data_IF_828533242559
#
_entry.id   IF_828533242559
#
_cell.length_a   1.000
_cell.length_b   1.000
_cell.length_c   1.000
_cell.angle_alpha   90.00
_cell.angle_beta   90.00
_cell.angle_gamma   90.00
#
_symmetry.space_group_name_H-M   'P 1'
#
loop_
_entity.id
_entity.type
_entity.pdbx_description
1 polymer ?
#
# COMPACT_ATOMS: atom_id res chain seq x y z
N UNK A 1 8.20 -0.72 -20.86
CA UNK A 1 8.64 0.07 -19.86
C UNK A 1 7.47 0.12 -18.94
N UNK A 2 7.94 0.19 -17.74
CA UNK A 2 7.04 0.34 -16.40
C UNK A 2 7.62 1.65 -15.64
N UNK A 3 6.75 1.38 -14.77
CA UNK A 3 7.17 2.96 -14.11
C UNK A 3 7.59 2.56 -12.57
N UNK A 4 8.67 3.25 -11.88
CA UNK A 4 9.13 2.67 -10.62
C UNK A 4 8.27 3.33 -9.66
N UNK A 5 8.32 2.77 -8.02
CA UNK A 5 7.11 2.94 -7.16
C UNK A 5 7.95 2.87 -6.12
N UNK A 6 7.63 4.17 -5.03
CA UNK A 6 7.95 4.35 -3.59
C UNK A 6 6.80 3.76 -2.55
N UNK A 7 6.64 3.56 -1.83
CA UNK A 7 5.76 3.77 -0.20
C UNK A 7 6.58 4.45 0.77
N UNK A 8 5.52 5.28 0.79
CA UNK A 8 6.18 6.61 1.35
C UNK A 8 5.24 6.62 2.53
N UNK A 9 5.18 6.98 3.52
CA UNK A 9 5.08 7.88 4.68
C UNK A 9 5.10 8.99 5.17
N UNK A 10 4.49 10.36 4.30
CA UNK A 10 5.10 11.69 4.07
C UNK A 10 4.75 12.19 5.43
N UNK A 11 4.48 12.06 6.28
CA UNK A 11 4.35 12.39 8.31
C UNK A 11 5.85 11.91 8.83
N UNK A 12 5.78 10.34 8.00
CA UNK A 12 7.18 10.13 9.03
C UNK A 12 8.71 10.57 8.24
N UNK A 13 8.65 11.34 7.06
CA UNK A 13 9.57 11.63 6.09
C UNK A 13 10.33 10.13 6.26
N UNK A 14 9.62 9.04 6.14
CA UNK A 14 10.39 7.64 5.54
C UNK A 14 9.83 7.12 4.33
N UNK A 15 10.64 6.24 3.71
CA UNK A 15 10.17 5.29 2.38
C UNK A 15 10.93 4.54 2.58
N UNK A 16 10.27 3.29 1.86
CA UNK A 16 10.24 2.00 1.92
C UNK A 16 11.38 0.88 0.66
N UNK A 17 11.60 1.68 -0.82
CA UNK A 17 11.73 0.92 -1.43
C UNK A 17 13.02 2.01 -2.49
N UNK A 18 14.15 1.50 -2.43
CA UNK A 18 14.66 0.22 -3.25
C UNK A 18 15.85 -0.46 -2.54
N UNK A 19 15.64 -1.77 -2.91
CA UNK A 19 16.93 -2.80 -2.67
C UNK A 19 15.57 -4.19 -4.24
N UNK A 20 14.53 -4.34 -3.37
CA UNK A 20 14.07 -5.53 -3.90
C UNK A 20 12.66 -5.15 -4.67
N UNK A 21 12.52 -4.21 -5.15
CA UNK A 21 10.60 -4.10 -5.71
C UNK A 21 11.55 -2.43 -6.21
N UNK A 22 11.16 -2.27 -7.71
CA UNK A 22 11.21 -1.09 -8.59
C UNK A 22 9.85 -0.72 -8.72
N UNK A 23 9.17 -1.86 -9.73
CA UNK A 23 7.76 -1.99 -10.46
C UNK A 23 6.95 -2.32 -9.46
N UNK A 24 5.78 -1.72 -10.07
CA UNK A 24 4.65 -1.83 -9.42
C UNK A 24 4.40 -3.33 -9.42
N UNK A 25 4.36 -4.28 -10.38
CA UNK A 25 4.20 -5.88 -10.66
C UNK A 25 5.14 -6.75 -9.77
N UNK A 26 6.03 -5.93 -9.33
CA UNK A 26 6.89 -6.34 -8.53
C UNK A 26 6.55 -6.40 -7.20
N UNK A 27 5.99 -5.68 -6.22
CA UNK A 27 5.65 -5.22 -5.48
C UNK A 27 4.36 -6.07 -5.09
N UNK A 28 3.75 -5.92 -6.27
CA UNK A 28 2.49 -6.93 -5.92
C UNK A 28 2.21 -8.40 -6.11
N UNK A 29 3.67 -8.66 -6.41
CA UNK A 29 3.58 -10.49 -6.72
C UNK A 29 4.93 -10.71 -6.16
N UNK A 30 5.51 -10.20 -5.13
CA UNK A 30 6.60 -10.74 -3.74
C UNK A 30 5.73 -10.81 -2.49
N UNK A 31 6.86 -10.98 -1.54
CA UNK A 31 6.35 -10.85 -0.02
C UNK A 31 6.38 -9.43 0.21
N UNK A 32 6.55 -8.45 -0.45
CA UNK A 32 6.50 -7.19 -0.03
C UNK A 32 5.06 -6.86 0.38
N UNK A 33 3.63 -7.42 0.43
CA UNK A 33 2.07 -6.64 0.81
C UNK A 33 2.22 -7.26 2.14
N UNK A 34 3.20 -8.56 2.38
CA UNK A 34 3.06 -8.83 3.90
C UNK A 34 3.75 -7.67 4.64
N UNK A 35 5.55 -7.54 4.20
CA UNK A 35 6.00 -6.51 4.61
C UNK A 35 5.12 -5.40 4.67
N UNK A 36 4.07 -4.99 4.03
CA UNK A 36 3.74 -3.40 4.38
C UNK A 36 2.28 -3.45 5.07
N UNK A 37 1.91 -5.10 5.49
CA UNK A 37 1.07 -5.35 6.56
C UNK A 37 2.09 -5.13 7.95
N UNK A 38 2.80 -5.80 8.06
CA UNK A 38 3.79 -5.73 9.16
C UNK A 38 3.78 -4.28 9.82
N UNK A 39 4.58 -3.89 8.64
CA UNK A 39 4.98 -1.88 8.92
C UNK A 39 3.80 -1.17 8.87
N UNK A 40 2.87 -1.47 8.58
CA UNK A 40 1.55 -0.60 9.25
C UNK A 40 0.68 -1.30 10.46
N UNK A 41 1.28 -2.49 10.82
CA UNK A 41 1.03 -2.75 12.08
C UNK A 41 1.43 -2.43 13.35
N UNK A 42 3.02 -2.18 13.01
CA UNK A 42 4.26 -2.26 14.29
C UNK A 42 4.95 -0.28 13.95
N UNK A 43 4.86 0.06 12.69
CA UNK A 43 6.15 1.27 12.55
C UNK A 43 4.89 2.37 12.54
N UNK A 44 3.94 2.10 11.26
CA UNK A 44 2.79 3.36 10.10
C UNK A 44 2.02 3.42 10.96
N UNK A 45 1.22 2.88 12.15
CA UNK A 45 0.07 2.66 12.41
C UNK A 45 -0.48 4.26 12.57
N UNK A 46 -1.58 4.65 11.64
CA UNK A 46 -2.14 5.50 12.01
C UNK A 46 -1.30 6.70 11.20
N UNK A 47 -0.14 6.67 10.08
CA UNK A 47 -0.08 7.58 9.30
C UNK A 47 -0.15 7.40 8.18
N UNK A 48 -0.24 8.70 7.81
CA UNK A 48 -0.49 8.78 5.90
C UNK A 48 0.02 7.81 5.17
N UNK A 49 -0.19 7.23 3.96
CA UNK A 49 0.57 6.12 2.87
C UNK A 49 0.22 6.64 1.82
N UNK A 50 1.16 6.42 0.72
CA UNK A 50 0.96 7.03 -0.03
C UNK A 50 2.14 6.03 -1.25
N UNK A 51 1.93 5.13 -2.20
CA UNK A 51 2.89 4.61 -3.15
C UNK A 51 2.65 5.26 -4.43
N UNK A 52 3.90 6.47 -4.08
CA UNK A 52 4.24 7.46 -5.46
C UNK A 52 4.71 6.77 -6.56
N UNK A 53 4.18 7.18 -7.66
CA UNK A 53 5.28 6.64 -8.73
C UNK A 53 6.11 7.52 -9.65
N UNK A 54 7.40 7.04 -10.25
CA UNK A 54 8.59 8.16 -10.76
C UNK A 54 7.74 9.04 -12.02
N UNK A 55 6.75 8.68 -12.63
CA UNK A 55 6.12 9.87 -13.22
C UNK A 55 5.12 10.99 -12.72
N UNK A 56 5.02 10.25 -11.37
CA UNK A 56 4.05 11.61 -10.61
C UNK A 56 4.39 12.98 -10.56
N UNK A 57 3.57 14.14 -11.02
CA UNK A 57 3.84 15.12 -11.28
C UNK A 57 3.20 16.29 -9.93
N UNK A 58 4.43 16.80 -9.34
CA UNK A 58 4.41 17.62 -8.49
C UNK A 58 2.55 18.39 -8.22
N UNK A 59 1.99 18.99 -9.41
CA UNK A 59 0.62 19.49 -9.62
C UNK A 59 -0.71 18.43 -8.95
N UNK A 60 -0.35 17.63 -9.43
CA UNK A 60 -0.97 16.15 -9.33
C UNK A 60 -1.12 15.48 -8.32
N UNK A 61 -1.11 15.90 -6.95
CA UNK A 61 -1.32 14.51 -6.04
C UNK A 61 -2.41 14.70 -5.38
N UNK A 62 -3.07 13.79 -4.56
CA UNK A 62 -4.05 13.41 -4.28
C UNK A 62 -4.91 14.27 -3.28
N UNK A 63 -5.88 14.93 -3.38
CA UNK A 63 -6.56 15.87 -2.23
C UNK A 63 -6.17 15.83 -0.76
N UNK A 64 -6.53 14.49 -0.48
CA UNK A 64 -5.77 14.38 0.73
C UNK A 64 -4.61 14.86 1.72
N UNK A 65 -3.42 14.70 0.39
CA UNK A 65 -2.14 15.15 0.66
C UNK A 65 -1.66 16.82 0.32
N UNK A 66 -2.49 17.09 -0.72
CA UNK A 66 -2.61 18.75 -1.10
C UNK A 66 -3.82 19.53 0.15
N UNK A 67 -4.31 18.93 1.13
CA UNK A 67 -4.57 19.90 2.31
C UNK A 67 -4.15 19.84 2.89
N UNK A 68 -2.84 19.14 3.38
CA UNK A 68 -2.57 19.28 4.42
C UNK A 68 -1.26 19.68 4.53
N UNK A 69 -0.55 20.84 3.45
CA UNK A 69 0.17 21.93 3.14
C UNK A 69 1.65 20.75 4.17
N UNK A 70 1.57 19.90 3.77
CA UNK A 70 3.14 18.88 3.40
C UNK A 70 4.10 19.86 2.86
N UNK A 71 4.85 20.61 3.18
CA UNK A 71 5.83 21.53 2.81
C UNK A 71 6.93 20.57 3.28
N UNK A 72 7.51 19.86 2.05
CA UNK A 72 8.93 19.35 2.13
C UNK A 72 10.05 20.17 2.15
N UNK A 73 10.27 20.83 4.06
CA UNK A 73 11.05 21.91 4.07
C UNK A 73 12.78 21.92 3.31
N UNK A 74 13.21 21.91 2.20
CA UNK A 74 14.69 21.31 2.43
C UNK A 74 15.40 22.92 2.89
N UNK A 75 16.13 21.96 3.94
CA UNK A 75 17.43 23.02 5.03
C UNK A 75 18.15 24.19 4.49
N UNK A 76 17.95 24.74 3.17
CA UNK A 76 18.72 25.19 2.65
C UNK A 76 18.08 26.50 1.67
N UNK A 77 16.77 26.42 1.69
CA UNK A 77 16.30 27.27 0.60
C UNK A 77 14.61 27.80 0.85
N UNK A 78 13.95 28.95 0.90
CA UNK A 78 12.85 29.59 1.26
C UNK A 78 11.99 29.14 0.02
N UNK A 79 12.03 27.85 -0.63
CA UNK A 79 11.18 27.18 -1.20
C UNK A 79 10.16 25.53 -1.39
N UNK A 80 9.17 25.71 -0.41
CA UNK A 80 8.47 24.51 -0.91
C UNK A 80 8.81 23.44 -1.66
N UNK A 81 9.21 22.32 -1.45
CA UNK A 81 9.68 21.42 -2.52
C UNK A 81 8.12 20.89 -2.38
N UNK A 82 7.48 20.48 -3.50
CA UNK A 82 6.15 20.01 -3.34
C UNK A 82 6.97 17.70 -3.93
N UNK A 83 5.91 17.49 -3.01
CA UNK A 83 6.23 16.11 -3.20
C UNK A 83 5.83 15.12 -4.42
N UNK A 84 7.33 14.60 -4.70
CA UNK A 84 7.66 13.89 -5.66
C UNK A 84 8.45 12.61 -5.53
N UNK A 85 9.01 11.76 -6.74
CA UNK A 85 9.12 10.62 -6.35
C UNK A 85 11.15 10.79 -5.83
N UNK A 86 11.58 11.70 -6.70
CA UNK A 86 13.31 12.49 -6.52
C UNK A 86 13.34 12.91 -5.36
N UNK A 87 12.25 13.73 -4.70
CA UNK A 87 12.12 14.53 -3.19
C UNK A 87 12.43 13.23 -2.26
N UNK A 88 11.33 12.37 -2.61
CA UNK A 88 11.55 11.25 -1.59
C UNK A 88 12.71 10.58 -1.44
N UNK A 89 13.53 10.65 -2.74
CA UNK A 89 14.78 9.44 -2.27
C UNK A 89 15.90 10.41 -2.14
N UNK A 90 15.95 12.00 -2.07
CA UNK A 90 16.80 13.00 -1.71
C UNK A 90 16.48 13.59 -0.03
N UNK A 91 15.45 13.25 0.34
CA UNK A 91 14.96 13.83 1.47
C UNK A 91 14.45 13.02 2.49
N UNK A 92 13.91 11.74 2.51
CA UNK A 92 13.38 10.97 3.06
C UNK A 92 14.34 9.66 3.38
N UNK A 93 14.17 9.51 4.93
CA UNK A 93 15.14 8.43 5.28
C UNK A 93 14.78 6.72 4.72
N UNK A 94 15.78 5.89 3.79
CA UNK A 94 14.88 4.62 3.80
C UNK A 94 14.57 3.79 4.92
N UNK A 95 13.37 3.00 4.98
CA UNK A 95 13.22 2.39 6.06
C UNK A 95 13.31 0.95 5.23
N UNK A 96 14.52 0.34 6.25
CA UNK A 96 14.67 -1.49 5.26
C UNK A 96 15.18 -2.44 6.64
N UNK A 97 14.44 -3.60 6.37
CA UNK A 97 15.31 -4.75 7.28
C UNK A 97 15.99 -4.78 7.58
N UNK A 98 16.75 -4.89 8.36
CA UNK A 98 18.52 -5.56 8.76
C UNK A 98 18.82 -7.05 7.96
N UNK A 99 17.53 -7.58 8.16
CA UNK A 99 17.59 -9.31 7.93
C UNK A 99 16.49 -9.72 7.13
N UNK A 100 16.75 -9.62 5.87
CA UNK A 100 15.33 -9.77 4.86
C UNK A 100 14.88 -11.18 4.72
N UNK A 101 15.88 -12.23 4.24
CA UNK A 101 15.16 -13.37 4.36
C UNK A 101 14.63 -13.94 5.31
N UNK A 102 14.89 -13.23 6.76
CA UNK A 102 14.61 -14.24 7.97
C UNK A 102 13.17 -13.33 8.45
N UNK A 103 13.01 -11.78 8.11
CA UNK A 103 11.66 -11.36 8.07
C UNK A 103 11.01 -11.58 7.04
N UNK A 104 11.44 -12.23 6.07
CA UNK A 104 10.35 -13.29 4.64
C UNK A 104 10.19 -14.51 4.73
N UNK A 105 10.84 -15.51 5.77
CA UNK A 105 10.40 -16.10 6.14
C UNK A 105 9.34 -16.57 7.51
N UNK A 106 9.77 -15.24 8.72
CA UNK A 106 8.96 -15.20 9.18
C UNK A 106 7.54 -14.53 9.12
N UNK A 107 7.12 -13.42 8.20
CA UNK A 107 6.02 -12.98 7.93
C UNK A 107 5.33 -14.03 7.29
N UNK A 108 6.40 -14.82 6.35
CA UNK A 108 5.39 -16.15 5.83
C UNK A 108 4.80 -17.47 6.63
N UNK A 109 5.78 -17.57 7.52
CA UNK A 109 5.47 -18.45 8.80
C UNK A 109 4.25 -18.19 9.41
N UNK A 110 4.33 -16.84 10.01
CA UNK A 110 3.19 -16.19 10.70
C UNK A 110 2.30 -15.92 10.67
N UNK A 111 1.82 -16.21 8.96
CA UNK A 111 0.85 -16.02 8.18
C UNK A 111 -0.27 -17.09 8.56
N UNK A 112 0.19 -18.14 8.81
CA UNK A 112 -0.21 -19.23 8.91
C UNK A 112 -1.25 -19.29 9.95
N UNK A 113 -0.64 -18.58 11.15
CA UNK A 113 -1.67 -18.41 12.61
C UNK A 113 -2.50 -17.26 12.63
N UNK A 114 -2.63 -15.88 12.05
CA UNK A 114 -3.41 -14.83 12.37
C UNK A 114 -4.19 -14.86 11.91
N UNK A 115 -5.59 -15.63 12.36
CA UNK A 115 -6.30 -15.51 12.22
C UNK A 115 -7.37 -14.34 12.79
N UNK A 116 -7.50 -13.15 12.03
CA UNK A 116 -8.63 -12.13 12.37
C UNK A 116 -8.02 -10.95 12.75
N UNK A 117 -7.36 -10.45 11.33
CA UNK A 117 -6.92 -9.24 11.70
C UNK A 117 -8.19 -8.69 10.76
N UNK A 118 -7.72 -6.87 11.09
CA UNK A 118 -8.54 -6.02 10.29
C UNK A 118 -8.30 -4.53 9.95
N UNK A 119 -7.79 -4.20 9.04
CA UNK A 119 -7.59 -3.02 8.12
C UNK A 119 -8.10 -2.09 8.53
N UNK A 120 -7.97 -1.05 8.84
CA UNK A 120 -8.79 0.27 8.92
C UNK A 120 -8.55 1.18 8.00
N UNK A 121 -8.89 1.87 7.27
CA UNK A 121 -9.09 3.56 6.63
C UNK A 121 -9.64 4.70 8.20
N UNK A 122 -8.69 4.92 8.50
CA UNK A 122 -8.85 6.11 9.17
C UNK A 122 -9.55 7.06 9.07
N UNK A 123 -8.93 7.79 7.59
CA UNK A 123 -9.95 9.05 6.90
C UNK A 123 -10.97 8.71 6.29
N UNK A 124 -11.74 7.62 6.55
CA UNK A 124 -12.86 7.34 5.46
C UNK A 124 -13.86 6.54 6.29
N UNK A 125 -13.97 5.71 7.38
CA UNK A 125 -14.19 4.72 8.03
C UNK A 125 -14.39 3.75 7.94
N UNK A 126 -13.53 3.34 6.44
CA UNK A 126 -13.82 1.84 5.82
C UNK A 126 -12.68 0.77 6.33
N UNK A 127 -13.39 -0.58 6.32
CA UNK A 127 -12.38 -1.68 7.14
C UNK A 127 -12.80 -2.69 6.06
N UNK A 128 -11.40 -3.76 5.95
CA UNK A 128 -11.32 -5.01 5.43
C UNK A 128 -10.78 -6.29 6.04
N UNK A 129 -11.66 -6.85 6.41
CA UNK A 129 -11.26 -8.50 7.42
C UNK A 129 -10.52 -9.35 6.40
N UNK A 130 -9.55 -9.80 7.48
CA UNK A 130 -8.44 -10.25 6.32
C UNK A 130 -9.16 -11.83 6.39
N UNK A 131 -10.19 -12.40 7.29
CA UNK A 131 -10.68 -13.39 7.72
C UNK A 131 -11.58 -13.92 6.02
N UNK A 132 -12.31 -12.39 5.57
CA UNK A 132 -12.66 -13.15 4.31
C UNK A 132 -12.34 -12.75 2.97
N UNK A 133 -10.63 -12.70 2.95
CA UNK A 133 -10.31 -12.71 1.88
C UNK A 133 -9.81 -14.29 1.63
N UNK A 134 -9.47 -14.34 0.43
CA UNK A 134 -9.53 -15.80 -0.18
C UNK A 134 -7.84 -15.78 -0.11
N UNK A 135 -7.52 -16.88 -0.41
CA UNK A 135 -6.02 -17.45 0.07
C UNK A 135 -4.94 -16.79 -0.96
N UNK A 136 -4.27 -16.39 -0.76
CA UNK A 136 -3.26 -15.51 -1.69
C UNK A 136 -3.13 -14.01 -1.50
N UNK A 137 -4.37 -13.65 -1.17
CA UNK A 137 -5.06 -11.97 -1.09
C UNK A 137 -4.23 -11.48 0.40
N UNK A 138 -3.55 -10.55 0.62
CA UNK A 138 -3.74 -10.19 1.99
C UNK A 138 -4.17 -8.45 2.19
N UNK A 139 -3.71 -8.15 3.78
CA UNK A 139 -4.46 -6.87 3.81
C UNK A 139 -3.51 -5.57 3.05
N UNK A 140 -1.87 -6.22 2.87
CA UNK A 140 -1.22 -5.15 2.14
C UNK A 140 -1.17 -5.45 0.67
N UNK A 141 -1.78 -6.04 -0.19
CA UNK A 141 -2.01 -6.13 -1.23
C UNK A 141 -3.30 -4.97 -1.39
N UNK A 142 -4.55 -5.12 -0.83
CA UNK A 142 -5.59 -4.30 -0.69
C UNK A 142 -4.95 -2.75 -0.53
N UNK A 143 -4.12 -2.85 0.20
CA UNK A 143 -3.44 -1.38 1.06
C UNK A 143 -2.77 -0.59 -0.65
N UNK A 144 -1.55 -1.72 -1.01
CA UNK A 144 -0.76 -1.22 -1.86
C UNK A 144 -1.57 -0.67 -3.18
N UNK A 145 -2.57 -1.57 -3.56
CA UNK A 145 -3.38 -0.74 -5.11
C UNK A 145 -3.98 0.23 -4.33
N UNK A 146 -4.92 0.52 -3.47
CA UNK A 146 -5.48 1.97 -3.32
C UNK A 146 -4.60 2.91 -2.69
N UNK A 147 -3.42 2.51 -2.24
CA UNK A 147 -2.77 3.90 -1.97
C UNK A 147 -1.86 4.27 -2.93
N UNK A 148 -1.82 3.47 -4.57
CA UNK A 148 -0.79 3.74 -5.78
C UNK A 148 -1.55 4.86 -6.50
N UNK A 149 -0.46 5.77 -6.94
CA UNK A 149 -0.50 7.32 -7.19
C UNK A 149 0.44 7.45 -8.02
N UNK A 150 0.27 7.97 -9.51
CA UNK A 150 0.87 8.38 -10.68
C UNK A 150 0.32 9.35 -11.30
N UNK A 151 0.94 10.04 -12.34
CA UNK A 151 -0.15 11.28 -13.07
C UNK A 151 0.25 10.07 -14.35
N UNK A 152 1.13 8.96 -15.04
CA UNK A 152 0.75 8.28 -16.46
C UNK A 152 0.36 6.75 -15.67
N UNK A 153 -0.53 6.34 -16.16
CA UNK A 153 -1.37 5.32 -16.42
C UNK A 153 -0.14 3.93 -16.77
N UNK A 154 0.82 4.46 -16.70
CA UNK A 154 2.14 3.24 -17.67
C UNK A 154 2.63 2.17 -16.09
N UNK A 155 1.91 1.24 -15.91
CA UNK A 155 1.99 0.43 -14.94
C UNK A 155 2.82 -0.83 -15.32
N UNK A 156 2.77 -0.95 -16.29
CA UNK A 156 3.48 -2.37 -17.14
C UNK A 156 2.39 -3.49 -16.58
N UNK A 157 1.10 -3.53 -16.14
CA UNK A 157 0.38 -4.65 -15.89
C UNK A 157 -0.94 -4.33 -16.65
N UNK A 158 -1.11 -5.40 -17.82
CA UNK A 158 -2.57 -5.16 -18.21
C UNK A 158 -3.83 -5.50 -17.16
N UNK A 159 -4.40 -4.27 -17.61
CA UNK A 159 -5.34 -3.76 -16.79
C UNK A 159 -5.09 -2.98 -15.73
N UNK A 160 -4.09 -2.56 -15.38
CA UNK A 160 -3.50 -1.95 -14.21
C UNK A 160 -3.51 -0.31 -14.31
N UNK A 161 -4.39 0.14 -15.43
CA UNK A 161 -4.54 1.25 -15.38
C UNK A 161 -5.16 2.27 -13.92
N UNK A 162 -5.98 1.58 -13.16
CA UNK A 162 -7.09 1.68 -12.14
C UNK A 162 -6.10 2.07 -11.15
N UNK A 163 -4.83 1.41 -10.98
CA UNK A 163 -3.95 1.50 -9.79
C UNK A 163 -2.99 3.02 -9.56
N UNK A 164 -3.52 3.10 -10.70
CA UNK A 164 -2.45 5.04 -10.70
C UNK A 164 -3.20 6.18 -10.54
N UNK A 165 -4.26 5.78 -9.68
CA UNK A 165 -5.25 6.90 -8.65
C UNK A 165 -6.20 5.94 -7.90
N UNK A 166 -5.47 5.62 -7.21
CA UNK A 166 -5.71 4.86 -5.97
C UNK A 166 -6.76 5.82 -4.85
N UNK A 167 -7.67 5.23 -4.54
CA UNK A 167 -8.53 6.02 -3.92
C UNK A 167 -8.63 6.36 -2.48
N UNK A 168 -7.24 5.26 -2.30
CA UNK A 168 -6.81 5.60 -0.70
C UNK A 168 -5.67 6.67 -0.52
N UNK A 169 -5.13 6.91 -1.66
CA UNK A 169 -3.47 7.49 -1.76
C UNK A 169 -3.58 8.92 -0.53
N UNK A 170 -2.72 8.71 -0.18
CA UNK A 170 -2.77 9.86 1.40
C UNK A 170 -3.60 9.65 2.12
N UNK A 171 -4.44 8.34 2.68
CA UNK A 171 -4.86 7.95 3.75
C UNK A 171 -4.44 7.85 5.18
N UNK A 172 -4.86 7.86 6.55
CA UNK A 172 -4.31 6.90 7.60
C UNK A 172 -4.59 5.96 7.41
N UNK A 173 -4.21 4.38 8.03
CA UNK A 173 -4.53 3.11 8.44
C UNK A 173 -3.45 2.51 9.40
N UNK A 174 -4.32 1.55 10.28
CA UNK A 174 -3.57 0.29 11.25
C UNK A 174 -4.64 -0.71 10.56
N UNK A 175 -3.70 -1.27 11.23
CA UNK A 175 -4.30 -2.89 11.53
C UNK A 175 -4.26 -3.61 12.87
N UNK A 176 -5.36 -3.89 13.27
CA UNK A 176 -6.07 -4.36 14.12
C UNK A 176 -6.51 -5.90 14.70
N UNK A 177 -6.80 -6.45 15.86
CA UNK A 177 -7.41 -7.44 15.91
C UNK A 177 -8.84 -7.25 15.76
N UNK A 178 -9.99 -8.17 14.80
CA UNK A 178 -11.33 -7.96 14.48
C UNK A 178 -11.64 -7.92 15.74
N UNK A 179 -11.16 -8.52 16.97
CA UNK A 179 -12.55 -8.88 18.00
C UNK A 179 -12.64 -6.97 18.15
N UNK A 180 -11.85 -6.44 18.10
CA UNK A 180 -12.11 -4.36 18.54
C UNK A 180 -13.23 -4.05 17.78
N UNK A 181 -13.78 -4.86 16.21
CA UNK A 181 -15.11 -4.18 15.63
C UNK A 181 -15.46 -4.00 16.38
N UNK A 182 -16.43 -4.76 17.31
CA UNK A 182 -17.61 -4.67 18.41
C UNK A 182 -17.19 -3.13 19.05
N UNK A 183 -16.07 -2.79 19.15
CA UNK A 183 -15.52 -1.56 19.68
C UNK A 183 -15.61 -0.17 18.90
N UNK A 184 -15.76 -0.03 17.71
CA UNK A 184 -15.39 0.91 17.29
C UNK A 184 -16.43 1.36 17.30
N UNK A 185 -16.18 3.00 17.70
CA UNK A 185 -17.19 3.85 17.94
C UNK A 185 -17.77 4.50 16.20
N UNK A 186 -18.55 5.05 16.12
CA UNK A 186 -19.19 5.36 14.59
C UNK A 186 -19.35 3.77 13.72
N UNK A 187 -20.38 4.79 12.70
CA UNK A 187 -20.44 4.10 11.43
C UNK A 187 -19.21 3.71 10.90
N UNK A 188 -18.94 1.87 10.49
CA UNK A 188 -17.94 2.00 9.35
C UNK A 188 -18.36 1.02 8.79
N UNK A 189 -18.06 0.90 7.27
CA UNK A 189 -18.56 0.47 6.19
C UNK A 189 -16.97 -0.71 5.63
N UNK A 190 -18.23 -2.24 5.75
CA UNK A 190 -17.69 -3.05 5.12
C UNK A 190 -16.69 -3.03 3.73
N UNK A 191 -15.88 -3.09 3.63
CA UNK A 191 -15.42 -2.55 1.60
C UNK A 191 -14.96 -3.81 1.62
N UNK A 192 -14.89 -5.32 1.95
CA UNK A 192 -14.01 -6.19 2.58
C UNK A 192 -14.13 -7.10 0.54
N UNK A 193 -15.61 -7.17 0.30
CA UNK A 193 -15.84 -7.73 -0.86
C UNK A 193 -15.51 -7.05 -2.12
N UNK A 194 -15.90 -5.78 -2.17
CA UNK A 194 -15.41 -4.93 -3.25
C UNK A 194 -13.97 -4.72 -3.37
N UNK A 195 -12.87 -4.61 -2.78
CA UNK A 195 -11.71 -4.21 -2.33
C UNK A 195 -11.24 -5.79 -3.02
N UNK A 196 -11.52 -7.07 -2.74
CA UNK A 196 -10.93 -8.33 -3.04
C UNK A 196 -11.30 -8.52 -4.21
N UNK A 197 -12.12 -8.28 -4.55
CA UNK A 197 -13.00 -8.59 -6.28
C UNK A 197 -12.22 -7.54 -7.26
N UNK A 198 -11.61 -6.45 -6.60
CA UNK A 198 -10.67 -5.48 -7.94
C UNK A 198 -9.67 -6.25 -7.95
N UNK A 199 -8.88 -6.05 -6.93
CA UNK A 199 -7.68 -7.47 -6.88
C UNK A 199 -8.17 -8.84 -7.57
N UNK A 200 -8.81 -9.68 -6.90
CA UNK A 200 -8.60 -10.66 -8.29
C UNK A 200 -8.80 -10.26 -9.84
N UNK A 201 -9.71 -8.92 -10.01
CA UNK A 201 -9.66 -8.69 -11.59
C UNK A 201 -8.42 -8.66 -12.45
N UNK A 202 -7.87 -7.76 -11.31
CA UNK A 202 -6.16 -7.77 -11.39
C UNK A 202 -4.94 -8.86 -11.87
N UNK A 203 -5.65 -9.54 -10.97
CA UNK A 203 -4.62 -10.98 -11.45
C UNK A 203 -5.15 -11.97 -12.51
N UNK A 204 -6.50 -12.14 -12.49
CA UNK A 204 -7.47 -12.60 -13.80
C UNK A 204 -6.78 -11.80 -15.32
N UNK A 205 -6.42 -10.52 -15.19
CA UNK A 205 -5.67 -10.10 -16.35
C UNK A 205 -4.52 -10.33 -16.84
N UNK A 206 -3.38 -10.30 -15.65
CA UNK A 206 -2.33 -11.14 -15.50
C UNK A 206 -2.12 -12.33 -15.47
N UNK A 207 -3.20 -13.50 -14.95
CA UNK A 207 -2.82 -14.76 -15.61
C UNK A 207 -3.80 -15.22 -15.98
N UNK A 208 -3.84 -15.29 -17.19
CA UNK A 208 -4.94 -16.35 -18.00
C UNK A 208 -5.57 -17.26 -17.57
N UNK A 209 -7.32 -17.37 -17.48
CA UNK A 209 -7.85 -18.42 -16.59
C UNK A 209 -7.92 -19.31 -16.06
N UNK A 210 -6.60 -19.86 -15.18
CA UNK A 210 -6.06 -20.62 -14.88
C UNK A 210 -5.83 -20.85 -13.06
N UNK A 211 -5.96 -19.97 -12.31
CA UNK A 211 -5.52 -19.61 -10.84
C UNK A 211 -6.61 -19.97 -9.86
N UNK A 212 -7.83 -20.53 -10.48
CA UNK A 212 -8.95 -20.96 -9.83
C UNK A 212 -9.00 -22.41 -9.39
N UNK A 213 -7.91 -22.81 -10.00
CA UNK A 213 -7.99 -24.82 -10.16
C UNK A 213 -7.23 -25.26 -9.44
N UNK A 214 -6.42 -24.93 -8.21
CA UNK A 214 -5.14 -25.26 -7.41
C UNK A 214 -5.25 -25.76 -5.81
N UNK A 215 -6.52 -25.20 -5.25
CA UNK A 215 -7.08 -25.80 -4.07
C UNK A 215 -8.11 -26.20 -3.86
N UNK A 216 -8.33 -27.61 -5.07
CA UNK A 216 -9.21 -28.92 -3.94
C UNK A 216 -7.87 -30.39 -4.11
N UNK A 217 -7.38 -30.44 -2.96
CA UNK A 217 -6.88 -31.65 -3.12
C UNK A 217 -6.54 -32.26 -1.78
#
# INVERSE_FOLDING_TARGET
>A
MGQYWLVVSPSRREYTTQDFGGKLSELLFSSWPNILCDLIENEWAGTRLICIGDYLNPTDLPASIQQDNLHIYAESDVTSKSLSYGVVQEDFEQWSYEEEETATLSATQESVNRKNRVLRNLTTSQYVLEAKLQCGITLGHIVLMRISWSSESSTGIPGGEYLTKGDWAGHEFDIVDAGMLEVMDGEWEDVTEDTRDEVQDLWSGQFEKGWEFETRN
#
